data_IF_516833641467
#
_entry.id   IF_516833641467
#
_cell.length_a   1.000
_cell.length_b   1.000
_cell.length_c   1.000
_cell.angle_alpha   90.00
_cell.angle_beta   90.00
_cell.angle_gamma   90.00
#
_symmetry.space_group_name_H-M   'P 1'
#
loop_
_entity.id
_entity.type
_entity.pdbx_description
1 polymer ?
#
# COMPACT_ATOMS: atom_id res chain seq x y z
N UNK A 1 3.65 3.34 23.15
CA UNK A 1 4.42 3.66 22.03
C UNK A 1 4.44 2.50 21.08
N UNK A 2 3.36 2.44 20.45
CA UNK A 2 2.86 1.73 19.52
C UNK A 2 4.05 0.29 18.44
N UNK A 3 3.96 -0.56 18.54
CA UNK A 3 5.04 -1.31 17.29
C UNK A 3 4.48 -1.13 16.02
N UNK A 4 5.39 -1.76 15.35
CA UNK A 4 4.95 -1.51 13.64
C UNK A 4 4.07 -2.79 13.48
N UNK A 5 4.20 -3.92 14.19
CA UNK A 5 3.10 -5.06 13.91
C UNK A 5 1.50 -4.38 14.28
N UNK A 6 1.45 -3.74 16.14
CA UNK A 6 0.21 -3.00 15.92
C UNK A 6 -0.30 -1.82 14.80
N UNK A 7 0.24 -1.46 14.25
CA UNK A 7 0.04 -0.31 13.84
C UNK A 7 -0.31 -0.58 12.52
N UNK A 8 -0.04 -1.78 11.93
CA UNK A 8 -0.49 -2.43 10.46
C UNK A 8 -1.63 -3.20 10.98
N UNK A 9 -1.90 -3.78 11.96
CA UNK A 9 -3.10 -4.72 12.36
C UNK A 9 -3.81 -3.37 12.55
N UNK A 10 -3.89 -1.93 13.25
CA UNK A 10 -5.15 -1.17 13.32
C UNK A 10 -5.08 -0.61 11.99
N UNK A 11 -4.49 -0.53 11.06
CA UNK A 11 -4.87 0.33 9.54
C UNK A 11 -5.11 -0.91 9.24
N UNK A 12 -4.74 -1.84 8.62
CA UNK A 12 -5.77 -3.45 8.42
C UNK A 12 -7.03 -3.66 8.61
N UNK A 13 -6.86 -3.43 10.22
CA UNK A 13 -9.06 -3.45 10.89
C UNK A 13 -9.67 -2.05 10.30
N UNK A 14 -8.89 -1.23 10.51
CA UNK A 14 -9.38 0.02 9.37
C UNK A 14 -10.23 -0.07 8.36
N UNK A 15 -9.64 -0.81 7.43
CA UNK A 15 -9.78 -1.24 6.11
C UNK A 15 -11.03 -1.98 5.79
N UNK A 16 -10.79 -2.62 6.26
CA UNK A 16 -11.44 -3.75 6.15
C UNK A 16 -12.83 -4.29 5.25
N UNK A 17 -13.84 -3.37 5.63
CA UNK A 17 -15.14 -3.09 4.85
C UNK A 17 -14.79 -2.49 3.48
N UNK A 18 -13.72 -1.92 2.99
CA UNK A 18 -13.90 -1.15 2.23
C UNK A 18 -12.80 -1.98 0.97
N UNK A 19 -12.36 -3.03 1.29
CA UNK A 19 -11.74 -4.14 0.56
C UNK A 19 -12.41 -5.11 0.26
N UNK A 20 -12.36 -6.15 -0.21
CA UNK A 20 -12.81 -7.61 -0.46
C UNK A 20 -11.15 -8.29 -1.16
N UNK A 21 -11.27 -9.50 -0.33
CA UNK A 21 -10.34 -10.45 -0.26
C UNK A 21 -9.71 -10.17 -1.65
N UNK A 22 -10.24 -10.87 -2.12
CA UNK A 22 -9.84 -11.42 -3.68
C UNK A 22 -9.24 -10.82 -4.82
N UNK A 23 -8.91 -9.11 -3.96
CA UNK A 23 -8.41 -8.00 -4.75
C UNK A 23 -7.10 -8.06 -3.51
N UNK A 24 -7.42 -8.11 -2.63
CA UNK A 24 -6.14 -7.68 -1.63
C UNK A 24 -5.07 -8.51 -2.08
N UNK A 25 -5.54 -10.06 -1.90
CA UNK A 25 -4.40 -11.10 -2.30
C UNK A 25 -3.56 -11.31 -3.06
N UNK A 26 -4.07 -10.22 -4.30
CA UNK A 26 -3.61 -10.39 -5.94
C UNK A 26 -2.30 -9.65 -5.40
N UNK A 27 -2.59 -8.38 -5.05
CA UNK A 27 -1.33 -7.03 -5.12
C UNK A 27 0.08 -7.73 -4.34
N UNK A 28 0.02 -8.72 -3.47
CA UNK A 28 1.60 -9.00 -2.95
C UNK A 28 2.13 -9.47 -4.08
N UNK A 29 1.81 -10.69 -5.40
CA UNK A 29 2.40 -10.95 -6.34
C UNK A 29 2.85 -9.69 -7.44
N UNK A 30 1.94 -8.97 -7.56
CA UNK A 30 2.07 -7.87 -8.32
C UNK A 30 3.44 -7.09 -8.37
N UNK A 31 3.68 -6.65 -6.82
CA UNK A 31 4.22 -6.01 -5.91
C UNK A 31 5.78 -6.60 -6.27
N UNK A 32 5.89 -8.11 -6.33
CA UNK A 32 7.24 -8.69 -6.02
C UNK A 32 7.45 -9.08 -7.96
N UNK A 33 6.53 -9.40 -8.55
CA UNK A 33 6.93 -9.52 -9.93
C UNK A 33 6.96 -8.69 -10.30
N UNK A 34 6.65 -7.09 -10.70
CA UNK A 34 6.52 -5.69 -11.39
C UNK A 34 7.67 -4.72 -10.63
N UNK A 35 7.19 -4.68 -9.28
CA UNK A 35 7.74 -3.51 -8.44
C UNK A 35 6.23 -2.85 -8.12
N UNK A 36 6.56 -1.64 -6.91
CA UNK A 36 5.41 -1.45 -6.59
C UNK A 36 4.68 0.09 -6.86
N UNK A 37 5.49 0.50 -7.77
CA UNK A 37 5.08 1.51 -8.98
C UNK A 37 4.37 0.90 -9.96
N UNK A 38 4.98 -0.09 -10.58
CA UNK A 38 3.96 -0.77 -11.67
C UNK A 38 2.66 -1.34 -10.91
N UNK A 39 2.50 -2.01 -9.92
CA UNK A 39 1.72 -2.57 -9.14
C UNK A 39 0.89 -1.85 -9.07
N UNK A 40 1.20 -0.45 -8.37
CA UNK A 40 0.02 0.75 -8.02
C UNK A 40 -0.33 1.24 -9.66
N UNK A 41 0.65 1.45 -10.41
CA UNK A 41 -0.35 1.80 -11.79
C UNK A 41 -1.20 1.20 -12.25
N UNK A 42 -0.89 -0.46 -12.39
CA UNK A 42 -1.88 -1.43 -13.19
C UNK A 42 -3.34 -1.21 -12.07
N UNK A 43 -3.40 -1.16 -10.96
CA UNK A 43 -4.09 -1.52 -10.33
C UNK A 43 -5.13 0.05 -10.34
N UNK A 44 -4.40 1.76 -10.37
CA UNK A 44 -5.29 2.61 -10.64
C UNK A 44 -5.95 2.45 -11.82
N UNK A 45 -5.93 1.96 -12.88
CA UNK A 45 -6.04 1.75 -14.36
C UNK A 45 -7.43 0.59 -14.42
N UNK A 46 -6.92 -0.87 -13.56
CA UNK A 46 -7.13 -2.27 -14.09
C UNK A 46 -9.24 -2.08 -13.47
N UNK A 47 -9.41 -2.18 -12.24
CA UNK A 47 -10.96 -1.81 -11.31
C UNK A 47 -11.09 -1.00 -10.65
N UNK A 48 -11.92 -0.62 -10.11
CA UNK A 48 -12.04 0.09 -8.88
C UNK A 48 -11.87 -0.37 -7.43
N UNK A 49 -12.13 -1.52 -7.30
CA UNK A 49 -11.64 -2.31 -6.53
C UNK A 49 -10.45 -2.75 -5.99
N UNK A 50 -9.92 -3.07 -7.42
CA UNK A 50 -8.00 -2.84 -6.92
C UNK A 50 -7.92 -1.65 -6.80
N UNK A 51 -8.14 -0.54 -7.60
CA UNK A 51 -7.48 1.02 -7.37
C UNK A 51 -7.69 1.21 -5.32
N UNK A 52 -9.24 1.23 -4.83
CA UNK A 52 -9.22 0.91 -3.91
C UNK A 52 -8.47 -0.19 -2.76
N UNK A 53 -8.28 -0.98 -3.07
CA UNK A 53 -7.25 -2.41 -2.26
C UNK A 53 -5.69 -1.68 -1.92
N UNK A 54 -5.09 -0.89 -3.65
CA UNK A 54 -3.86 0.33 -3.87
C UNK A 54 -4.25 1.18 -2.94
N UNK A 55 -4.80 1.89 -3.16
CA UNK A 55 -5.31 3.51 -2.32
C UNK A 55 -5.22 2.85 -0.49
N UNK A 56 -5.54 1.91 0.19
CA UNK A 56 -5.33 1.65 1.17
C UNK A 56 -4.14 1.15 1.48
N UNK A 57 -2.93 0.54 0.65
CA UNK A 57 -1.71 0.36 0.79
C UNK A 57 -1.08 2.08 1.34
N UNK A 58 -1.39 2.80 -0.13
CA UNK A 58 -0.76 4.60 0.21
C UNK A 58 -1.43 5.47 1.43
N UNK A 59 -2.73 4.71 1.73
CA UNK A 59 -3.15 5.60 2.70
C UNK A 59 -2.28 4.80 4.31
N UNK A 60 -2.07 3.50 4.46
CA UNK A 60 -1.03 2.66 5.06
C UNK A 60 0.58 3.73 5.22
N UNK A 61 1.06 3.44 4.65
CA UNK A 61 2.59 4.07 3.92
C UNK A 61 2.37 5.92 4.44
N UNK A 62 1.59 6.93 4.29
CA UNK A 62 0.95 7.58 4.44
C UNK A 62 0.94 8.09 6.15
N UNK A 63 0.54 6.92 7.01
CA UNK A 63 0.85 7.16 8.19
C UNK A 63 1.77 8.01 8.86
N UNK A 64 0.76 8.74 9.62
CA UNK A 64 2.47 9.64 10.00
C UNK A 64 3.04 8.41 11.47
N UNK A 65 2.95 7.27 11.55
CA UNK A 65 3.61 6.62 12.46
C UNK A 65 4.34 5.93 11.41
N UNK A 66 4.54 5.93 10.43
CA UNK A 66 4.83 4.76 9.26
C UNK A 66 5.80 5.96 7.94
N UNK A 67 5.21 6.94 7.37
CA UNK A 67 5.74 7.89 7.03
C UNK A 67 6.84 7.49 5.74
N UNK A 68 5.88 6.77 5.25
CA UNK A 68 7.00 6.58 3.89
C UNK A 68 6.23 7.26 3.00
N UNK A 69 4.82 7.42 2.77
CA UNK A 69 4.43 8.77 2.07
C UNK A 69 4.97 9.92 2.75
N UNK A 70 4.12 11.33 2.46
CA UNK A 70 3.95 12.46 2.77
C UNK A 70 2.70 12.70 3.05
N UNK A 71 1.83 12.92 2.19
CA UNK A 71 0.51 12.83 1.83
C UNK A 71 -0.64 11.81 1.10
N UNK A 72 -0.18 11.60 0.43
CA UNK A 72 -1.08 11.47 -0.79
C UNK A 72 -1.63 10.07 -0.51
N UNK A 73 -2.42 10.27 0.05
CA UNK A 73 -3.12 8.74 0.48
C UNK A 73 -4.09 7.84 -0.72
N UNK A 74 -3.33 7.64 -2.17
CA UNK A 74 -4.05 7.35 -3.19
C UNK A 74 -2.78 6.76 -3.92
N UNK A 75 -3.03 5.32 -4.90
CA UNK A 75 -2.79 4.74 -5.80
C UNK A 75 -1.77 5.92 -6.47
N UNK A 76 -2.61 6.48 -7.25
CA UNK A 76 -2.41 7.78 -7.87
C UNK A 76 -1.61 8.28 -7.31
N UNK A 77 -1.56 8.83 -6.25
CA UNK A 77 -0.51 9.83 -5.51
C UNK A 77 0.86 9.08 -5.21
N UNK A 78 0.50 7.84 -4.45
CA UNK A 78 2.03 7.07 -4.25
C UNK A 78 3.07 6.82 -5.70
N UNK A 79 2.06 6.49 -6.86
CA UNK A 79 3.04 6.82 -7.72
C UNK A 79 3.61 7.78 -7.86
N UNK A 80 3.24 9.24 -8.09
CA UNK A 80 3.17 10.68 -8.38
C UNK A 80 4.74 10.53 -7.04
N UNK A 81 4.52 10.44 -5.83
CA UNK A 81 5.30 10.99 -4.57
C UNK A 81 6.77 9.90 -5.38
N UNK A 82 6.42 8.58 -5.25
CA UNK A 82 7.87 7.45 -5.82
C UNK A 82 8.65 7.77 -6.78
N UNK A 83 7.85 7.74 -7.75
CA UNK A 83 8.63 8.51 -9.19
C UNK A 83 9.32 9.93 -9.56
N UNK A 84 9.32 11.01 -8.28
CA UNK A 84 9.24 12.25 -8.29
C UNK A 84 11.07 12.57 -8.32
N UNK A 85 11.33 13.62 -9.16
CA UNK A 85 12.80 13.65 -8.99
C UNK A 85 13.52 13.94 -8.18
N UNK A 86 14.45 13.02 -7.83
CA UNK A 86 15.33 13.35 -6.33
C UNK A 86 14.81 12.51 -4.72
N UNK A 87 13.53 11.01 -5.49
CA UNK A 87 13.44 10.41 -4.34
C UNK A 87 14.48 9.12 -4.86
N UNK A 88 14.71 8.99 -3.94
CA UNK A 88 16.03 7.95 -3.58
C UNK A 88 15.59 6.28 -4.17
N UNK A 89 15.94 5.44 -4.53
CA UNK A 89 15.97 4.00 -4.41
C UNK A 89 15.82 3.67 -3.34
N UNK A 90 16.51 3.95 -2.17
CA UNK A 90 16.33 3.55 -1.06
C UNK A 90 14.73 3.81 -0.16
N UNK A 91 14.38 4.93 -0.10
CA UNK A 91 12.57 5.31 0.04
C UNK A 91 11.47 4.33 -0.99
N UNK A 92 11.74 4.63 -2.30
CA UNK A 92 11.42 3.11 -3.08
C UNK A 92 11.20 1.68 -2.49
N UNK A 93 12.33 0.97 -1.62
CA UNK A 93 12.60 -0.41 -1.63
C UNK A 93 11.86 -0.26 -0.08
N UNK A 94 12.19 1.01 0.70
CA UNK A 94 11.26 0.75 1.98
C UNK A 94 10.21 0.72 2.45
N UNK A 95 9.66 1.90 0.99
CA UNK A 95 7.66 1.83 1.09
C UNK A 95 7.31 0.68 0.58
N UNK A 96 8.27 -0.62 -0.20
CA UNK A 96 7.90 -1.81 -1.21
C UNK A 96 7.55 -2.54 0.08
N UNK A 97 9.36 -2.60 1.30
CA UNK A 97 9.23 -3.74 1.94
C UNK A 97 7.66 -3.41 2.79
N UNK A 98 7.41 -2.38 3.07
CA UNK A 98 6.75 -1.72 4.57
C UNK A 98 4.75 -2.03 3.46
N UNK A 99 4.94 -1.96 2.40
CA UNK A 99 3.58 -2.41 1.47
C UNK A 99 2.95 -3.77 1.77
N UNK A 100 4.42 -4.77 1.18
CA UNK A 100 4.10 -6.12 1.59
C UNK A 100 4.16 -6.54 3.22
N UNK A 101 4.77 -6.06 3.44
CA UNK A 101 4.31 -6.52 5.31
C UNK A 101 3.20 -6.00 5.77
N UNK A 102 2.40 -4.77 5.58
CA UNK A 102 0.97 -4.45 6.08
C UNK A 102 0.04 -5.57 4.77
N UNK A 103 -0.01 -6.03 3.56
CA UNK A 103 -0.63 -6.69 3.27
C UNK A 103 -0.31 -8.17 3.45
N UNK A 104 0.27 -8.45 4.32
CA UNK A 104 0.30 -9.68 5.43
C UNK A 104 -0.77 -9.41 6.07
N UNK A 105 -1.06 -7.87 6.90
CA UNK A 105 -2.13 -7.97 7.63
C UNK A 105 -3.22 -7.59 6.95
N UNK A 106 -3.41 -7.04 6.08
CA UNK A 106 -4.89 -6.50 5.33
C UNK A 106 -5.27 -8.02 4.58
N UNK A 107 -4.92 -8.61 4.05
CA UNK A 107 -5.33 -10.07 3.41
C UNK A 107 -6.00 -10.98 4.89
N UNK A 108 -5.65 -10.84 6.00
CA UNK A 108 -6.10 -11.50 7.07
C UNK A 108 -7.50 -10.71 7.46
N UNK A 109 -7.65 -9.40 7.74
CA UNK A 109 -8.91 -8.91 7.50
C UNK A 109 -9.97 -8.48 6.64
N UNK A 110 -9.40 -8.58 5.98
CA UNK A 110 -10.46 -8.65 4.23
C UNK A 110 -11.33 -9.34 4.15
N UNK A 111 -12.73 -8.52 3.87
CA UNK A 111 -13.82 -9.74 3.94
C UNK A 111 -13.94 -10.34 2.37
#
# INVERSE_FOLDING_TARGET
MDNLDQIRAQNALAAKASVQKKHVTKLPALIVNNGLLAAAAFCNDKSKELQIAMDKVALHLADSRIRRLTAKSTAQGLIEELSAEGVSSERLRLATAEALAYLSYLKRFAN
#
